data_IF_308678226943
#
_entry.id   IF_308678226943
#
_cell.length_a   1.000
_cell.length_b   1.000
_cell.length_c   1.000
_cell.angle_alpha   90.00
_cell.angle_beta   90.00
_cell.angle_gamma   90.00
#
_symmetry.space_group_name_H-M   'P 1'
#
loop_
_entity.id
_entity.type
_entity.pdbx_description
1 polymer ?
2 non-polymer ?
3 non-polymer ?
4 water ?
#
# COMPACT_ATOMS: atom_id res chain seq x y z
N UNK A 1 7.29 3.07 -0.76
CA UNK A 1 8.47 2.26 -1.06
C UNK A 1 9.33 2.83 -2.21
N UNK A 2 8.78 3.76 -3.01
CA UNK A 2 9.36 4.42 -4.20
C UNK A 2 8.53 5.63 -4.58
N UNK A 3 8.88 6.41 -5.65
CA UNK A 3 8.32 7.74 -5.91
C UNK A 3 6.81 7.79 -6.27
N UNK A 4 6.26 6.67 -6.74
CA UNK A 4 4.81 6.50 -6.96
C UNK A 4 4.10 6.50 -5.62
N UNK A 5 4.62 5.75 -4.68
CA UNK A 5 4.03 5.65 -3.33
C UNK A 5 4.19 6.99 -2.59
N UNK A 6 5.31 7.67 -2.82
CA UNK A 6 5.55 9.05 -2.30
C UNK A 6 4.42 10.01 -2.69
N UNK A 7 4.11 10.09 -3.97
CA UNK A 7 3.05 11.01 -4.46
C UNK A 7 1.71 10.57 -3.84
N UNK A 8 1.41 9.27 -3.91
CA UNK A 8 0.13 8.73 -3.37
C UNK A 8 -0.03 9.12 -1.91
N UNK A 9 1.02 8.92 -1.10
CA UNK A 9 0.98 9.25 0.34
C UNK A 9 0.74 10.76 0.54
N UNK A 10 1.38 11.59 -0.26
CA UNK A 10 1.21 13.05 -0.13
C UNK A 10 -0.25 13.44 -0.37
N UNK A 11 -0.90 12.79 -1.32
CA UNK A 11 -2.35 13.03 -1.60
C UNK A 11 -3.17 12.50 -0.42
N UNK A 12 -2.92 11.27 0.06
CA UNK A 12 -3.74 10.69 1.13
C UNK A 12 -3.64 11.53 2.40
N UNK A 13 -2.45 12.04 2.71
CA UNK A 13 -2.21 12.67 4.05
C UNK A 13 -2.89 14.04 4.12
N UNK A 14 -3.21 14.69 3.00
CA UNK A 14 -3.76 16.05 3.04
C UNK A 14 -5.12 16.17 2.33
N UNK A 15 -5.43 15.30 1.35
CA UNK A 15 -6.59 15.51 0.45
C UNK A 15 -7.62 14.38 0.57
N UNK A 16 -7.67 13.63 1.66
CA UNK A 16 -8.73 12.59 1.84
C UNK A 16 -9.41 12.75 3.18
N UNK A 17 -10.68 12.34 3.20
CA UNK A 17 -11.47 12.19 4.44
C UNK A 17 -12.16 10.84 4.35
N UNK A 18 -12.68 10.37 5.47
CA UNK A 18 -13.54 9.17 5.47
C UNK A 18 -14.99 9.65 5.38
N UNK A 19 -15.69 9.29 4.30
CA UNK A 19 -17.10 9.67 4.13
C UNK A 19 -17.98 8.46 4.46
N UNK A 20 -19.07 8.70 5.16
CA UNK A 20 -20.04 7.63 5.52
C UNK A 20 -21.44 8.07 5.07
N UNK A 21 -22.06 7.25 4.21
CA UNK A 21 -23.48 7.42 3.79
C UNK A 21 -24.22 6.18 4.33
N UNK A 22 -25.52 6.09 4.04
CA UNK A 22 -26.35 4.90 4.36
C UNK A 22 -25.91 3.69 3.56
N UNK A 23 -25.07 3.88 2.53
CA UNK A 23 -24.60 2.80 1.63
C UNK A 23 -23.17 2.36 1.98
N UNK A 24 -22.51 2.93 3.00
CA UNK A 24 -21.20 2.46 3.47
C UNK A 24 -20.22 3.57 3.83
N UNK A 25 -19.00 3.15 4.17
CA UNK A 25 -17.81 4.00 4.37
C UNK A 25 -16.99 4.04 3.09
N UNK A 26 -16.58 5.23 2.63
CA UNK A 26 -15.82 5.43 1.38
C UNK A 26 -14.61 6.33 1.65
N UNK A 27 -13.51 6.03 0.99
CA UNK A 27 -12.44 7.00 0.75
C UNK A 27 -13.08 8.14 -0.03
N UNK A 28 -12.81 9.38 0.37
CA UNK A 28 -13.33 10.58 -0.35
C UNK A 28 -12.17 11.52 -0.60
N UNK A 29 -11.96 11.86 -1.86
CA UNK A 29 -10.91 12.81 -2.30
C UNK A 29 -11.43 14.24 -2.28
N UNK A 30 -10.75 15.09 -1.50
CA UNK A 30 -10.97 16.54 -1.52
C UNK A 30 -10.16 17.17 -2.63
N UNK A 31 -10.76 18.05 -3.44
CA UNK A 31 -10.08 18.55 -4.67
C UNK A 31 -9.65 20.02 -4.48
N UNK A 32 -10.55 20.86 -3.95
CA UNK A 32 -10.22 22.28 -3.67
C UNK A 32 -11.36 22.84 -2.83
N UNK A 33 -11.09 23.95 -2.11
CA UNK A 33 -12.10 24.64 -1.25
C UNK A 33 -12.82 23.56 -0.42
N UNK A 34 -14.15 23.43 -0.52
CA UNK A 34 -14.92 22.43 0.28
C UNK A 34 -15.51 21.39 -0.69
N UNK A 35 -14.90 21.25 -1.86
CA UNK A 35 -15.41 20.37 -2.96
C UNK A 35 -14.63 19.04 -2.91
N UNK A 36 -15.37 17.94 -2.89
CA UNK A 36 -14.81 16.59 -2.89
C UNK A 36 -15.55 15.72 -3.91
N UNK A 37 -15.06 14.51 -4.11
CA UNK A 37 -15.70 13.53 -5.02
C UNK A 37 -15.91 12.19 -4.30
N UNK A 38 -16.89 11.45 -4.80
CA UNK A 38 -17.26 10.13 -4.21
C UNK A 38 -17.95 9.36 -5.31
N UNK A 39 -17.88 8.01 -5.34
CA UNK A 39 -18.69 7.28 -6.33
C UNK A 39 -20.18 7.57 -6.18
N UNK A 40 -20.88 7.67 -7.33
CA UNK A 40 -22.32 8.00 -7.34
C UNK A 40 -23.12 6.94 -6.58
N UNK A 41 -22.69 5.68 -6.61
CA UNK A 41 -23.39 4.60 -5.89
C UNK A 41 -23.32 4.77 -4.36
N UNK A 42 -22.54 5.73 -3.84
CA UNK A 42 -22.62 6.11 -2.40
C UNK A 42 -23.97 6.74 -2.03
N UNK A 43 -24.77 7.21 -2.99
CA UNK A 43 -26.12 7.81 -2.80
C UNK A 43 -26.07 8.93 -1.75
N UNK A 44 -25.23 9.93 -1.99
CA UNK A 44 -25.08 11.08 -1.07
C UNK A 44 -26.44 11.79 -0.93
N UNK A 45 -26.82 12.11 0.30
CA UNK A 45 -28.06 12.84 0.60
C UNK A 45 -27.78 14.24 1.09
N UNK A 46 -28.68 14.75 1.95
CA UNK A 46 -28.65 16.13 2.47
C UNK A 46 -27.61 16.23 3.59
N UNK A 47 -27.30 15.08 4.22
CA UNK A 47 -26.37 14.94 5.38
C UNK A 47 -25.43 13.76 5.10
N UNK A 48 -24.15 13.95 5.38
CA UNK A 48 -23.10 12.91 5.23
C UNK A 48 -22.22 12.96 6.50
N UNK A 49 -21.54 11.87 6.86
CA UNK A 49 -20.56 11.87 7.97
C UNK A 49 -19.17 12.02 7.34
N UNK A 50 -18.36 12.94 7.85
CA UNK A 50 -16.99 13.24 7.35
C UNK A 50 -16.08 13.03 8.57
N UNK A 51 -15.28 11.96 8.58
CA UNK A 51 -14.43 11.64 9.77
C UNK A 51 -15.33 11.59 11.01
N UNK A 52 -16.50 10.95 10.88
CA UNK A 52 -17.51 10.71 11.95
C UNK A 52 -18.15 12.00 12.49
N UNK A 53 -18.12 13.08 11.74
CA UNK A 53 -18.78 14.38 12.09
C UNK A 53 -19.96 14.59 11.13
N UNK A 54 -21.14 14.79 11.70
CA UNK A 54 -22.36 15.13 10.93
C UNK A 54 -22.14 16.42 10.14
N UNK A 55 -22.29 16.37 8.81
CA UNK A 55 -21.93 17.48 7.90
C UNK A 55 -23.06 17.69 6.87
N UNK A 56 -23.53 18.92 6.76
CA UNK A 56 -24.54 19.26 5.74
C UNK A 56 -23.90 19.24 4.38
N UNK A 57 -24.61 18.68 3.42
CA UNK A 57 -24.21 18.71 1.98
C UNK A 57 -24.81 19.98 1.36
N UNK A 58 -23.96 20.90 0.88
CA UNK A 58 -24.46 22.19 0.31
C UNK A 58 -24.88 21.97 -1.13
N UNK A 59 -24.27 21.00 -1.84
CA UNK A 59 -24.57 20.70 -3.24
C UNK A 59 -24.06 19.30 -3.54
N UNK A 60 -24.75 18.55 -4.39
CA UNK A 60 -24.26 17.23 -4.86
C UNK A 60 -24.70 17.07 -6.32
N UNK A 61 -23.76 16.75 -7.20
CA UNK A 61 -24.07 16.63 -8.64
C UNK A 61 -23.48 15.32 -9.18
N UNK A 62 -24.36 14.41 -9.58
CA UNK A 62 -24.00 13.12 -10.19
C UNK A 62 -23.68 13.39 -11.65
N UNK A 63 -22.42 13.31 -12.03
CA UNK A 63 -21.98 13.69 -13.39
C UNK A 63 -22.45 12.65 -14.42
N UNK A 64 -22.78 13.16 -15.61
CA UNK A 64 -23.11 12.35 -16.82
C UNK A 64 -22.43 13.00 -18.00
N UNK A 65 -22.00 12.24 -18.99
CA UNK A 65 -21.42 12.84 -20.21
C UNK A 65 -22.54 13.44 -21.08
N UNK A 66 -22.12 14.05 -22.19
CA UNK A 66 -23.08 14.82 -23.01
C UNK A 66 -23.95 13.89 -23.84
N UNK A 67 -23.67 12.59 -23.90
CA UNK A 67 -24.66 11.54 -24.36
C UNK A 67 -25.62 11.14 -23.22
N UNK A 68 -25.58 11.77 -22.05
CA UNK A 68 -26.48 11.49 -20.91
C UNK A 68 -26.17 10.06 -20.44
N UNK A 69 -24.89 9.68 -20.44
CA UNK A 69 -24.40 8.39 -19.89
C UNK A 69 -23.73 8.62 -18.51
N UNK A 70 -24.03 7.77 -17.55
CA UNK A 70 -23.44 7.79 -16.19
C UNK A 70 -21.90 7.94 -16.30
N UNK A 71 -21.28 8.82 -15.47
CA UNK A 71 -19.81 8.77 -15.27
C UNK A 71 -19.39 8.19 -13.89
N UNK A 72 -20.33 7.97 -12.98
CA UNK A 72 -20.11 7.35 -11.64
C UNK A 72 -19.35 8.29 -10.69
N UNK A 73 -19.20 9.57 -11.05
CA UNK A 73 -18.57 10.57 -10.15
C UNK A 73 -19.69 11.47 -9.62
N UNK A 74 -19.78 11.62 -8.29
CA UNK A 74 -20.60 12.70 -7.68
C UNK A 74 -19.66 13.75 -7.07
N UNK A 75 -19.87 15.00 -7.43
CA UNK A 75 -19.12 16.15 -6.87
C UNK A 75 -19.96 16.66 -5.73
N UNK A 76 -19.34 16.76 -4.55
CA UNK A 76 -20.06 17.16 -3.31
C UNK A 76 -19.43 18.44 -2.79
N UNK A 77 -20.24 19.45 -2.45
CA UNK A 77 -19.72 20.59 -1.68
C UNK A 77 -20.16 20.43 -0.23
N UNK A 78 -19.21 20.42 0.71
CA UNK A 78 -19.43 20.11 2.12
C UNK A 78 -19.52 21.40 2.95
N UNK A 79 -20.45 21.45 3.91
CA UNK A 79 -20.51 22.57 4.89
C UNK A 79 -19.48 22.33 5.99
N UNK A 80 -18.22 22.39 5.62
CA UNK A 80 -17.06 22.12 6.49
C UNK A 80 -16.38 23.45 6.83
N UNK A 81 -15.71 23.54 7.98
CA UNK A 81 -15.09 24.78 8.46
C UNK A 81 -13.66 24.91 7.95
N UNK A 82 -13.23 24.08 7.00
CA UNK A 82 -11.82 24.04 6.58
C UNK A 82 -11.80 23.70 5.09
N UNK A 83 -10.89 24.29 4.34
CA UNK A 83 -10.67 24.00 2.91
C UNK A 83 -9.62 22.90 2.71
N UNK A 84 -9.76 22.18 1.60
CA UNK A 84 -8.72 21.26 1.10
C UNK A 84 -7.63 22.04 0.41
N UNK A 85 -6.42 21.53 0.50
CA UNK A 85 -5.33 21.96 -0.41
C UNK A 85 -5.84 21.85 -1.85
N UNK A 86 -5.61 22.85 -2.68
CA UNK A 86 -6.03 22.83 -4.09
C UNK A 86 -5.08 21.90 -4.87
N UNK A 87 -5.61 20.78 -5.36
CA UNK A 87 -4.85 19.78 -6.16
C UNK A 87 -5.35 19.75 -7.61
N UNK A 88 -6.08 20.76 -8.07
CA UNK A 88 -6.62 20.70 -9.46
C UNK A 88 -5.51 20.67 -10.51
N UNK A 89 -4.33 21.24 -10.24
CA UNK A 89 -3.20 21.21 -11.20
C UNK A 89 -2.61 19.80 -11.35
N UNK A 90 -3.03 18.80 -10.54
CA UNK A 90 -2.59 17.39 -10.68
C UNK A 90 -3.59 16.57 -11.49
N UNK A 91 -4.69 17.19 -11.96
CA UNK A 91 -5.74 16.44 -12.71
C UNK A 91 -5.39 16.48 -14.19
N UNK A 92 -5.54 15.33 -14.89
CA UNK A 92 -5.37 15.28 -16.33
C UNK A 92 -6.39 16.12 -17.08
N UNK A 93 -5.97 16.66 -18.21
CA UNK A 93 -6.91 17.44 -19.05
C UNK A 93 -7.69 16.54 -20.02
N UNK A 94 -7.16 15.36 -20.38
CA UNK A 94 -7.78 14.50 -21.42
C UNK A 94 -7.81 13.04 -20.99
N UNK A 95 -8.65 12.26 -21.64
CA UNK A 95 -8.73 10.79 -21.45
C UNK A 95 -7.38 10.21 -21.89
N UNK A 96 -6.88 9.22 -21.18
CA UNK A 96 -5.53 8.69 -21.44
C UNK A 96 -5.35 7.32 -20.79
N UNK A 97 -4.34 6.59 -21.24
CA UNK A 97 -3.78 5.37 -20.61
C UNK A 97 -2.56 5.80 -19.80
N UNK A 98 -2.18 5.00 -18.80
CA UNK A 98 -1.11 5.34 -17.85
C UNK A 98 -0.25 4.13 -17.56
N UNK A 99 1.00 4.38 -17.18
CA UNK A 99 1.81 3.29 -16.56
C UNK A 99 1.95 3.47 -15.04
N UNK A 100 2.11 2.35 -14.33
CA UNK A 100 2.67 2.26 -12.97
C UNK A 100 1.83 3.14 -12.01
N UNK A 101 0.55 2.82 -11.91
CA UNK A 101 -0.38 3.54 -11.01
C UNK A 101 -0.44 2.87 -9.63
N UNK A 102 -0.86 3.65 -8.65
CA UNK A 102 -1.11 3.23 -7.25
C UNK A 102 -2.56 3.55 -6.95
N UNK A 103 -3.24 2.61 -6.32
CA UNK A 103 -4.59 2.75 -5.72
C UNK A 103 -4.44 2.87 -4.21
N UNK A 104 -4.90 3.97 -3.62
CA UNK A 104 -4.77 4.26 -2.17
C UNK A 104 -6.13 4.40 -1.51
N UNK A 105 -6.29 3.76 -0.36
CA UNK A 105 -7.58 3.65 0.38
C UNK A 105 -7.31 4.02 1.83
N UNK A 106 -8.23 4.75 2.44
CA UNK A 106 -8.16 5.01 3.90
C UNK A 106 -9.56 4.96 4.48
N UNK A 107 -9.91 3.84 5.14
CA UNK A 107 -11.22 3.71 5.83
C UNK A 107 -10.94 3.05 7.19
N UNK A 108 -11.97 2.91 8.03
CA UNK A 108 -11.90 2.10 9.28
C UNK A 108 -11.43 0.66 8.98
N UNK A 109 -11.94 0.04 7.94
CA UNK A 109 -11.63 -1.36 7.53
C UNK A 109 -10.21 -1.45 6.95
N UNK A 110 -9.80 -0.44 6.16
CA UNK A 110 -8.51 -0.48 5.42
C UNK A 110 -7.75 0.83 5.61
N UNK A 111 -7.15 1.10 6.80
CA UNK A 111 -6.33 2.29 6.99
C UNK A 111 -4.97 2.19 6.29
N UNK A 112 -4.50 3.30 5.70
CA UNK A 112 -3.10 3.40 5.21
C UNK A 112 -2.82 2.27 4.22
N UNK A 113 -3.75 2.00 3.31
CA UNK A 113 -3.65 0.93 2.30
C UNK A 113 -3.19 1.51 0.97
N UNK A 114 -2.13 0.95 0.39
CA UNK A 114 -1.57 1.34 -0.92
C UNK A 114 -1.37 0.09 -1.76
N UNK A 115 -1.78 0.10 -3.02
CA UNK A 115 -1.70 -1.07 -3.95
C UNK A 115 -1.07 -0.64 -5.26
N UNK A 116 0.10 -1.20 -5.67
CA UNK A 116 0.66 -0.94 -6.99
C UNK A 116 -0.14 -1.77 -8.00
N UNK A 117 -0.93 -1.10 -8.83
CA UNK A 117 -1.88 -1.82 -9.74
C UNK A 117 -1.28 -1.98 -11.12
N UNK A 118 -0.17 -1.32 -11.42
CA UNK A 118 0.54 -1.38 -12.70
C UNK A 118 -0.16 -0.59 -13.77
N UNK A 119 -0.25 -1.18 -14.96
CA UNK A 119 -0.70 -0.49 -16.20
C UNK A 119 -2.20 -0.19 -16.12
N UNK A 120 -2.58 1.03 -16.50
CA UNK A 120 -4.00 1.48 -16.50
C UNK A 120 -4.45 1.74 -17.95
N UNK A 121 -5.47 1.01 -18.40
CA UNK A 121 -6.05 1.12 -19.75
C UNK A 121 -7.22 2.13 -19.74
N UNK A 122 -7.29 2.98 -20.75
CA UNK A 122 -8.53 3.73 -21.09
C UNK A 122 -9.50 2.69 -21.66
N UNK A 123 -10.33 2.14 -20.79
CA UNK A 123 -11.25 1.00 -21.11
C UNK A 123 -12.49 1.54 -21.85
N UNK A 124 -12.99 2.67 -21.37
CA UNK A 124 -14.15 3.39 -21.97
C UNK A 124 -15.46 2.93 -21.40
N UNK A 125 -16.24 2.17 -22.19
CA UNK A 125 -17.57 1.69 -21.78
C UNK A 125 -17.45 0.51 -20.82
N UNK A 126 -18.26 0.54 -19.75
CA UNK A 126 -18.46 -0.59 -18.81
C UNK A 126 -19.91 -0.61 -18.38
N UNK A 127 -20.49 -1.79 -18.41
CA UNK A 127 -21.78 -2.07 -17.75
C UNK A 127 -21.49 -2.32 -16.27
N UNK A 128 -21.55 -1.25 -15.47
CA UNK A 128 -21.12 -1.26 -14.06
C UNK A 128 -22.33 -1.53 -13.17
N UNK A 129 -22.43 -2.76 -12.61
CA UNK A 129 -23.61 -3.09 -11.78
C UNK A 129 -24.91 -2.93 -12.57
N UNK A 130 -24.92 -3.19 -13.87
CA UNK A 130 -26.13 -3.02 -14.72
C UNK A 130 -26.29 -1.62 -15.31
N UNK A 131 -25.43 -0.64 -14.95
CA UNK A 131 -25.58 0.76 -15.40
C UNK A 131 -24.55 1.07 -16.47
N UNK A 132 -24.92 1.37 -17.73
CA UNK A 132 -23.95 1.78 -18.75
C UNK A 132 -23.14 2.98 -18.19
N UNK A 133 -21.83 2.86 -18.25
CA UNK A 133 -20.89 3.87 -17.67
C UNK A 133 -19.80 4.18 -18.69
N UNK A 134 -19.40 5.45 -18.81
CA UNK A 134 -18.31 5.87 -19.71
C UNK A 134 -17.06 6.34 -18.93
N UNK A 135 -15.96 6.56 -19.66
CA UNK A 135 -14.68 7.07 -19.11
C UNK A 135 -14.15 6.18 -17.98
N UNK A 136 -14.23 4.87 -18.16
CA UNK A 136 -13.69 3.88 -17.20
C UNK A 136 -12.22 3.57 -17.51
N UNK A 137 -11.41 3.61 -16.45
CA UNK A 137 -10.01 3.13 -16.42
C UNK A 137 -10.02 1.70 -15.88
N UNK A 138 -9.14 0.86 -16.40
CA UNK A 138 -9.08 -0.55 -15.91
C UNK A 138 -7.63 -0.90 -15.54
N UNK A 139 -7.51 -1.66 -14.45
CA UNK A 139 -6.21 -2.21 -13.98
C UNK A 139 -6.43 -3.66 -13.59
N UNK A 140 -5.38 -4.46 -13.75
CA UNK A 140 -5.46 -5.93 -13.58
C UNK A 140 -5.05 -6.22 -12.15
N UNK A 141 -5.90 -5.83 -11.20
CA UNK A 141 -5.72 -6.18 -9.77
C UNK A 141 -7.06 -6.60 -9.20
N UNK A 142 -7.10 -7.70 -8.39
CA UNK A 142 -8.32 -8.20 -7.74
C UNK A 142 -8.75 -7.36 -6.52
N UNK A 143 -9.26 -6.17 -6.83
CA UNK A 143 -9.83 -5.22 -5.84
C UNK A 143 -11.10 -5.81 -5.20
N UNK A 144 -11.43 -5.35 -3.99
CA UNK A 144 -12.46 -5.94 -3.10
C UNK A 144 -13.37 -4.83 -2.58
N UNK A 145 -14.54 -5.23 -2.10
CA UNK A 145 -15.45 -4.37 -1.32
C UNK A 145 -14.60 -3.67 -0.23
N UNK A 146 -14.90 -2.39 -0.05
CA UNK A 146 -14.17 -1.50 0.86
C UNK A 146 -13.21 -0.56 0.15
N UNK A 147 -12.93 -0.75 -1.15
CA UNK A 147 -11.92 0.06 -1.87
C UNK A 147 -12.58 1.16 -2.71
N UNK A 148 -13.92 1.19 -2.81
CA UNK A 148 -14.59 2.22 -3.65
C UNK A 148 -14.30 3.60 -3.06
N UNK A 149 -13.98 4.55 -3.95
CA UNK A 149 -13.60 5.91 -3.57
C UNK A 149 -12.07 6.01 -3.51
N UNK A 150 -11.36 4.87 -3.55
CA UNK A 150 -9.90 4.88 -3.47
C UNK A 150 -9.31 5.71 -4.56
N UNK A 151 -8.18 6.36 -4.28
CA UNK A 151 -7.58 7.31 -5.22
C UNK A 151 -6.59 6.59 -6.12
N UNK A 152 -6.71 6.79 -7.42
CA UNK A 152 -5.72 6.27 -8.41
C UNK A 152 -4.79 7.41 -8.84
N UNK A 153 -3.48 7.20 -8.64
CA UNK A 153 -2.44 8.21 -8.95
C UNK A 153 -1.32 7.58 -9.77
N UNK A 154 -0.66 8.41 -10.53
CA UNK A 154 0.73 8.18 -10.99
C UNK A 154 1.60 9.25 -10.33
N UNK A 155 2.91 9.20 -10.52
CA UNK A 155 3.77 10.35 -10.12
C UNK A 155 3.22 11.59 -10.83
N UNK A 156 2.82 12.55 -10.04
CA UNK A 156 2.44 13.87 -10.50
C UNK A 156 1.02 13.94 -10.94
N UNK A 157 0.25 12.82 -11.08
CA UNK A 157 -1.18 12.96 -11.49
C UNK A 157 -2.18 12.16 -10.63
N UNK A 158 -3.31 12.80 -10.35
CA UNK A 158 -4.49 12.15 -9.72
C UNK A 158 -5.47 11.85 -10.84
N UNK A 159 -5.64 10.57 -11.21
CA UNK A 159 -6.27 10.25 -12.53
C UNK A 159 -7.69 9.66 -12.37
N UNK A 160 -8.10 9.22 -11.19
CA UNK A 160 -9.41 8.55 -11.07
C UNK A 160 -9.74 8.15 -9.65
N UNK A 161 -10.96 7.66 -9.46
CA UNK A 161 -11.41 7.10 -8.17
C UNK A 161 -12.04 5.72 -8.45
N UNK A 162 -11.65 4.73 -7.64
CA UNK A 162 -12.07 3.32 -7.78
C UNK A 162 -13.61 3.23 -7.64
N UNK A 163 -14.29 2.51 -8.56
CA UNK A 163 -15.78 2.43 -8.52
C UNK A 163 -16.26 0.97 -8.64
N UNK A 164 -15.38 0.00 -8.91
CA UNK A 164 -15.84 -1.40 -8.97
C UNK A 164 -14.78 -2.40 -9.38
N UNK A 165 -15.18 -3.66 -9.49
CA UNK A 165 -14.25 -4.75 -9.85
C UNK A 165 -15.05 -5.96 -10.28
N UNK A 166 -14.41 -6.90 -10.98
CA UNK A 166 -15.10 -8.16 -11.39
C UNK A 166 -14.42 -9.37 -10.76
N UNK A 167 -13.64 -9.20 -9.69
CA UNK A 167 -12.84 -10.28 -9.08
C UNK A 167 -11.42 -10.37 -9.61
N UNK A 168 -11.16 -10.08 -10.89
CA UNK A 168 -9.79 -10.12 -11.50
C UNK A 168 -9.28 -8.72 -11.91
N UNK A 169 -10.21 -7.87 -12.36
CA UNK A 169 -9.93 -6.47 -12.77
C UNK A 169 -10.60 -5.49 -11.79
N UNK A 170 -10.00 -4.30 -11.68
CA UNK A 170 -10.58 -3.15 -10.98
C UNK A 170 -10.84 -2.03 -11.97
N UNK A 171 -11.82 -1.20 -11.66
CA UNK A 171 -12.31 -0.11 -12.54
C UNK A 171 -12.39 1.20 -11.75
N UNK A 172 -11.87 2.26 -12.37
CA UNK A 172 -11.95 3.61 -11.79
C UNK A 172 -12.68 4.54 -12.78
N UNK A 173 -13.37 5.53 -12.25
CA UNK A 173 -13.94 6.65 -13.04
C UNK A 173 -12.86 7.72 -13.22
N UNK A 174 -12.67 8.21 -14.44
CA UNK A 174 -11.67 9.26 -14.69
C UNK A 174 -11.99 10.50 -13.87
N UNK A 175 -10.94 11.20 -13.45
CA UNK A 175 -11.06 12.61 -13.04
C UNK A 175 -10.39 13.46 -14.14
N UNK A 176 -11.11 14.47 -14.57
CA UNK A 176 -10.65 15.44 -15.56
C UNK A 176 -10.68 16.84 -14.96
N UNK A 177 -9.70 17.64 -15.33
CA UNK A 177 -9.60 19.04 -14.87
C UNK A 177 -10.91 19.81 -15.13
N UNK A 178 -11.57 19.54 -16.27
CA UNK A 178 -12.80 20.27 -16.70
C UNK A 178 -13.98 20.03 -15.77
N UNK A 179 -13.95 19.00 -14.91
CA UNK A 179 -15.04 18.77 -13.95
C UNK A 179 -15.04 19.85 -12.86
N UNK A 180 -13.92 20.56 -12.64
CA UNK A 180 -13.70 21.38 -11.40
C UNK A 180 -13.28 22.81 -11.71
N UNK A 181 -13.61 23.30 -12.89
CA UNK A 181 -13.47 24.74 -13.26
C UNK A 181 -14.56 25.51 -12.49
N UNK A 182 -14.25 26.69 -11.96
CA UNK A 182 -15.13 27.50 -11.07
C UNK A 182 -15.01 28.98 -11.42
N UNK B 2 -8.78 -7.30 7.26
CA UNK B 2 -9.64 -7.96 8.29
C UNK B 2 -8.81 -8.39 9.51
N UNK B 3 -8.77 -9.71 9.83
CA UNK B 3 -7.85 -10.21 10.84
C UNK B 3 -6.43 -10.05 10.28
N UNK B 4 -6.31 -10.10 8.95
CA UNK B 4 -5.06 -9.89 8.19
C UNK B 4 -4.48 -8.49 8.44
N UNK B 5 -5.29 -7.44 8.20
CA UNK B 5 -4.87 -6.03 8.42
C UNK B 5 -4.61 -5.77 9.91
N UNK B 6 -5.44 -6.27 10.82
CA UNK B 6 -5.19 -6.20 12.28
C UNK B 6 -3.85 -6.84 12.61
N UNK B 7 -3.59 -8.03 12.07
CA UNK B 7 -2.35 -8.79 12.36
C UNK B 7 -1.14 -7.97 11.89
N UNK B 8 -1.18 -7.48 10.65
CA UNK B 8 -0.07 -6.69 10.06
C UNK B 8 0.20 -5.48 10.95
N UNK B 9 -0.86 -4.78 11.40
CA UNK B 9 -0.72 -3.55 12.24
C UNK B 9 -0.09 -3.90 13.61
N UNK B 10 -0.52 -5.06 14.20
CA UNK B 10 -0.03 -5.52 15.53
C UNK B 10 1.48 -5.81 15.46
N UNK B 11 1.91 -6.43 14.37
CA UNK B 11 3.35 -6.71 14.15
C UNK B 11 4.13 -5.40 13.86
N UNK B 12 3.56 -4.52 13.03
CA UNK B 12 4.15 -3.18 12.74
C UNK B 12 4.39 -2.43 14.06
N UNK B 13 3.36 -2.28 14.90
CA UNK B 13 3.40 -1.38 16.09
C UNK B 13 4.49 -1.82 17.07
N UNK B 14 4.55 -3.11 17.40
CA UNK B 14 5.45 -3.59 18.47
C UNK B 14 6.79 -4.14 17.93
N UNK B 15 6.82 -4.66 16.71
CA UNK B 15 8.00 -5.44 16.24
C UNK B 15 8.75 -4.80 15.06
N UNK B 16 8.42 -3.60 14.58
CA UNK B 16 9.07 -3.02 13.38
C UNK B 16 9.73 -1.70 13.79
N UNK B 17 11.03 -1.56 13.49
CA UNK B 17 11.83 -0.33 13.75
C UNK B 17 12.43 0.16 12.43
N UNK B 18 12.88 1.42 12.41
CA UNK B 18 13.59 1.99 11.23
C UNK B 18 15.09 1.78 11.45
N UNK B 19 15.73 0.98 10.60
CA UNK B 19 17.18 0.72 10.69
C UNK B 19 17.87 1.59 9.63
N UNK B 20 18.97 2.23 9.97
CA UNK B 20 19.72 3.03 8.97
C UNK B 20 21.18 2.54 8.99
N UNK B 21 21.62 2.03 7.84
CA UNK B 21 23.02 1.63 7.54
C UNK B 21 23.67 2.70 6.66
N UNK B 22 24.94 2.48 6.28
CA UNK B 22 25.64 3.36 5.31
C UNK B 22 24.81 3.49 4.03
N UNK B 23 23.97 2.50 3.68
CA UNK B 23 23.18 2.50 2.43
C UNK B 23 21.85 3.27 2.57
N UNK B 24 21.41 3.56 3.76
CA UNK B 24 20.16 4.31 4.03
C UNK B 24 19.20 3.51 4.88
N UNK B 25 17.89 3.74 4.70
CA UNK B 25 16.88 3.28 5.69
C UNK B 25 16.19 2.01 5.18
N UNK B 26 16.01 1.10 6.14
CA UNK B 26 15.38 -0.21 5.90
C UNK B 26 14.34 -0.45 6.99
N UNK B 27 13.21 -1.06 6.59
CA UNK B 27 12.25 -1.60 7.55
C UNK B 27 12.88 -2.83 8.24
N UNK B 28 13.00 -2.79 9.53
CA UNK B 28 13.66 -3.89 10.29
C UNK B 28 12.61 -4.57 11.16
N UNK B 29 12.60 -5.92 11.15
CA UNK B 29 11.76 -6.71 12.07
C UNK B 29 12.57 -7.18 13.28
N UNK B 30 12.13 -6.78 14.48
CA UNK B 30 12.61 -7.41 15.72
C UNK B 30 11.86 -8.70 16.02
N UNK B 31 12.58 -9.77 16.34
CA UNK B 31 12.01 -11.13 16.46
C UNK B 31 11.86 -11.55 17.93
N UNK B 32 12.87 -11.32 18.75
CA UNK B 32 12.88 -11.64 20.21
C UNK B 32 14.14 -11.05 20.84
N UNK B 33 14.12 -10.85 22.17
CA UNK B 33 15.32 -10.30 22.87
C UNK B 33 15.84 -9.07 22.11
N UNK B 34 17.14 -9.06 21.76
CA UNK B 34 17.71 -7.94 20.95
C UNK B 34 18.06 -8.45 19.54
N UNK B 35 17.34 -9.47 19.07
CA UNK B 35 17.59 -10.13 17.77
C UNK B 35 16.60 -9.62 16.73
N UNK B 36 17.13 -9.11 15.60
CA UNK B 36 16.31 -8.56 14.50
C UNK B 36 16.83 -9.07 13.15
N UNK B 37 16.05 -8.87 12.11
CA UNK B 37 16.44 -9.25 10.72
C UNK B 37 16.33 -8.07 9.79
N UNK B 38 17.20 -8.08 8.79
CA UNK B 38 17.28 -7.01 7.74
C UNK B 38 17.78 -7.69 6.48
N UNK B 39 17.47 -7.21 5.25
CA UNK B 39 18.08 -7.82 4.06
C UNK B 39 19.61 -7.71 4.06
N UNK B 40 20.26 -8.75 3.54
CA UNK B 40 21.74 -8.79 3.50
C UNK B 40 22.27 -7.60 2.68
N UNK B 41 21.54 -7.15 1.66
CA UNK B 41 22.01 -5.99 0.83
C UNK B 41 22.07 -4.68 1.61
N UNK B 42 21.53 -4.61 2.85
CA UNK B 42 21.65 -3.41 3.71
C UNK B 42 23.11 -3.12 4.13
N UNK B 43 23.96 -4.14 4.07
CA UNK B 43 25.42 -4.05 4.36
C UNK B 43 25.63 -3.52 5.79
N UNK B 44 25.07 -4.24 6.76
CA UNK B 44 25.17 -3.91 8.19
C UNK B 44 26.65 -3.89 8.62
N UNK B 45 27.04 -2.84 9.34
CA UNK B 45 28.41 -2.70 9.85
C UNK B 45 28.48 -2.93 11.34
N UNK B 46 29.42 -2.23 11.97
CA UNK B 46 29.64 -2.35 13.44
C UNK B 46 28.59 -1.51 14.18
N UNK B 47 28.11 -0.47 13.51
CA UNK B 47 27.17 0.54 14.09
C UNK B 47 25.98 0.65 13.12
N UNK B 48 24.80 0.75 13.71
CA UNK B 48 23.51 0.96 13.00
C UNK B 48 22.69 2.00 13.78
N UNK B 49 21.82 2.73 13.08
CA UNK B 49 20.81 3.62 13.72
C UNK B 49 19.49 2.86 13.79
N UNK B 50 18.91 2.84 14.99
CA UNK B 50 17.59 2.18 15.28
C UNK B 50 16.66 3.31 15.75
N UNK B 51 15.72 3.72 14.90
CA UNK B 51 14.84 4.86 15.20
C UNK B 51 15.69 6.10 15.53
N UNK B 52 16.79 6.29 14.78
CA UNK B 52 17.67 7.50 14.79
C UNK B 52 18.62 7.46 15.98
N UNK B 53 18.68 6.34 16.73
CA UNK B 53 19.65 6.15 17.85
C UNK B 53 20.84 5.31 17.37
N UNK B 54 22.05 5.89 17.42
CA UNK B 54 23.32 5.13 17.22
C UNK B 54 23.35 3.89 18.13
N UNK B 55 23.51 2.67 17.55
CA UNK B 55 23.39 1.37 18.26
C UNK B 55 24.52 0.44 17.80
N UNK B 56 25.29 -0.09 18.75
CA UNK B 56 26.36 -1.07 18.44
C UNK B 56 25.67 -2.35 17.95
N UNK B 57 26.14 -2.89 16.83
CA UNK B 57 25.74 -4.25 16.38
C UNK B 57 26.72 -5.28 16.99
N UNK B 58 26.25 -6.07 17.94
CA UNK B 58 27.12 -7.03 18.66
C UNK B 58 27.48 -8.20 17.73
N UNK B 59 26.57 -8.58 16.83
CA UNK B 59 26.73 -9.77 15.98
C UNK B 59 25.89 -9.56 14.72
N UNK B 60 26.42 -9.96 13.56
CA UNK B 60 25.67 -9.97 12.27
C UNK B 60 26.01 -11.29 11.57
N UNK B 61 24.98 -12.02 11.16
CA UNK B 61 25.11 -13.29 10.43
C UNK B 61 24.35 -13.17 9.10
N UNK B 62 25.07 -13.19 7.99
CA UNK B 62 24.49 -13.23 6.62
C UNK B 62 24.10 -14.68 6.33
N UNK B 63 22.82 -15.01 6.47
CA UNK B 63 22.39 -16.43 6.48
C UNK B 63 22.61 -17.12 5.14
N UNK B 64 23.05 -18.37 5.22
CA UNK B 64 23.14 -19.33 4.09
C UNK B 64 22.58 -20.68 4.54
N UNK B 65 22.06 -21.45 3.61
CA UNK B 65 21.45 -22.76 3.94
C UNK B 65 22.53 -23.85 3.88
N UNK B 66 22.13 -25.09 4.06
CA UNK B 66 23.10 -26.21 4.14
C UNK B 66 23.64 -26.62 2.76
N UNK B 67 23.10 -26.08 1.66
CA UNK B 67 23.73 -26.17 0.33
C UNK B 67 24.79 -25.06 0.15
N UNK B 68 25.02 -24.25 1.20
CA UNK B 68 25.96 -23.11 1.18
C UNK B 68 25.48 -22.11 0.13
N UNK B 69 24.17 -21.84 0.11
CA UNK B 69 23.56 -20.86 -0.80
C UNK B 69 22.99 -19.70 0.04
N UNK B 70 23.18 -18.50 -0.46
CA UNK B 70 22.64 -17.24 0.12
C UNK B 70 21.13 -17.37 0.37
N UNK B 71 20.69 -16.83 1.51
CA UNK B 71 19.23 -16.65 1.82
C UNK B 71 18.82 -15.16 1.84
N UNK B 72 19.80 -14.23 1.75
CA UNK B 72 19.56 -12.77 1.69
C UNK B 72 18.95 -12.21 3.00
N UNK B 73 19.00 -12.93 4.09
CA UNK B 73 18.59 -12.47 5.45
C UNK B 73 19.86 -12.30 6.25
N UNK B 74 20.02 -11.16 6.92
CA UNK B 74 21.04 -10.99 7.95
C UNK B 74 20.36 -10.89 9.31
N UNK B 75 20.78 -11.77 10.23
CA UNK B 75 20.32 -11.75 11.65
C UNK B 75 21.29 -10.86 12.43
N UNK B 76 20.78 -9.85 13.13
CA UNK B 76 21.64 -8.96 13.97
C UNK B 76 21.27 -9.12 15.45
N UNK B 77 22.25 -8.97 16.33
CA UNK B 77 22.09 -8.86 17.80
C UNK B 77 22.48 -7.43 18.19
N UNK B 78 21.53 -6.65 18.71
CA UNK B 78 21.73 -5.19 18.94
C UNK B 78 22.11 -4.95 20.42
N UNK B 79 23.00 -3.98 20.65
CA UNK B 79 23.33 -3.43 22.00
C UNK B 79 22.31 -2.34 22.36
N UNK B 80 21.12 -2.74 22.85
CA UNK B 80 20.06 -1.79 23.29
C UNK B 80 19.29 -2.40 24.47
N UNK B 81 18.78 -1.53 25.35
CA UNK B 81 18.10 -1.95 26.60
C UNK B 81 16.78 -2.63 26.26
N UNK B 82 16.03 -2.06 25.30
CA UNK B 82 14.67 -2.54 24.94
C UNK B 82 14.78 -3.96 24.39
N UNK B 83 13.87 -4.82 24.83
CA UNK B 83 13.69 -6.19 24.30
C UNK B 83 12.51 -6.19 23.33
N UNK B 84 12.60 -6.93 22.23
CA UNK B 84 11.49 -7.09 21.27
C UNK B 84 10.47 -8.08 21.82
N UNK B 85 9.18 -7.79 21.64
CA UNK B 85 8.08 -8.76 21.88
C UNK B 85 8.38 -10.05 21.11
N UNK B 86 8.46 -11.21 21.81
CA UNK B 86 8.74 -12.50 21.13
C UNK B 86 7.61 -12.84 20.14
N UNK B 87 7.95 -13.08 18.85
CA UNK B 87 7.02 -13.46 17.76
C UNK B 87 7.49 -14.74 17.08
N UNK B 88 8.40 -15.47 17.71
CA UNK B 88 8.91 -16.73 17.08
C UNK B 88 7.78 -17.72 16.83
N UNK B 89 6.75 -17.74 17.69
CA UNK B 89 5.58 -18.63 17.49
C UNK B 89 4.76 -18.28 16.24
N UNK B 90 4.97 -17.10 15.61
CA UNK B 90 4.30 -16.75 14.35
C UNK B 90 5.12 -17.06 13.10
N UNK B 91 6.31 -17.65 13.26
CA UNK B 91 7.18 -17.98 12.08
C UNK B 91 6.80 -19.35 11.55
N UNK B 92 6.62 -19.52 10.23
CA UNK B 92 6.40 -20.84 9.63
C UNK B 92 7.55 -21.83 9.92
N UNK B 93 7.16 -23.09 10.13
CA UNK B 93 8.13 -24.19 10.37
C UNK B 93 8.71 -24.68 9.04
N UNK B 94 7.93 -24.59 7.97
CA UNK B 94 8.31 -25.13 6.63
C UNK B 94 8.08 -24.08 5.55
N UNK B 95 8.68 -24.31 4.38
CA UNK B 95 8.46 -23.55 3.13
C UNK B 95 7.01 -23.77 2.69
N UNK B 96 6.35 -22.74 2.16
CA UNK B 96 4.92 -22.85 1.79
C UNK B 96 4.50 -21.73 0.84
N UNK B 97 3.35 -21.91 0.19
CA UNK B 97 2.60 -20.87 -0.56
C UNK B 97 1.57 -20.26 0.39
N UNK B 98 1.12 -19.03 0.12
CA UNK B 98 0.16 -18.30 1.00
C UNK B 98 -0.84 -17.49 0.17
N UNK B 99 -1.99 -17.18 0.79
CA UNK B 99 -2.97 -16.25 0.19
C UNK B 99 -3.11 -15.00 1.06
N UNK B 100 -3.49 -13.90 0.43
CA UNK B 100 -4.02 -12.73 1.17
C UNK B 100 -2.91 -12.08 1.99
N UNK B 101 -1.69 -11.98 1.44
CA UNK B 101 -0.55 -11.43 2.21
C UNK B 101 -0.56 -9.89 2.19
N UNK B 102 0.06 -9.31 3.22
CA UNK B 102 0.25 -7.84 3.33
C UNK B 102 1.75 -7.59 3.53
N UNK B 103 2.28 -6.62 2.79
CA UNK B 103 3.65 -6.12 2.92
C UNK B 103 3.56 -4.81 3.68
N UNK B 104 4.26 -4.71 4.81
CA UNK B 104 4.19 -3.54 5.71
C UNK B 104 5.54 -2.82 5.77
N UNK B 105 5.51 -1.55 5.31
CA UNK B 105 6.71 -0.69 5.12
C UNK B 105 6.75 0.34 6.23
N UNK B 106 7.91 0.56 6.79
CA UNK B 106 8.06 1.54 7.87
C UNK B 106 9.45 2.20 7.78
N UNK B 107 9.49 3.44 7.26
CA UNK B 107 10.74 4.26 7.22
C UNK B 107 10.38 5.71 7.55
N UNK B 108 11.38 6.57 7.59
CA UNK B 108 11.10 8.02 7.84
C UNK B 108 10.23 8.58 6.70
N UNK B 109 10.49 8.16 5.48
CA UNK B 109 9.76 8.62 4.25
C UNK B 109 8.37 7.99 4.15
N UNK B 110 8.23 6.73 4.59
CA UNK B 110 7.01 5.89 4.43
C UNK B 110 6.62 5.33 5.79
N UNK B 111 6.07 6.12 6.70
CA UNK B 111 5.72 5.63 8.02
C UNK B 111 4.43 4.80 7.93
N UNK B 112 4.36 3.69 8.64
CA UNK B 112 3.06 2.94 8.68
C UNK B 112 2.33 2.84 7.31
N UNK B 113 2.92 2.23 6.26
CA UNK B 113 2.33 1.97 4.92
C UNK B 113 2.03 0.46 4.74
N UNK B 114 0.80 0.07 4.40
CA UNK B 114 0.36 -1.35 4.22
C UNK B 114 0.04 -1.62 2.75
N UNK B 115 0.71 -2.61 2.16
CA UNK B 115 0.57 -2.96 0.71
C UNK B 115 0.03 -4.36 0.58
N UNK B 116 -1.28 -4.55 0.30
CA UNK B 116 -1.84 -5.88 0.07
C UNK B 116 -1.17 -6.35 -1.21
N UNK B 117 -0.52 -7.52 -1.15
CA UNK B 117 0.16 -8.07 -2.34
C UNK B 117 -0.63 -9.28 -2.85
N UNK B 118 -1.41 -9.92 -1.97
CA UNK B 118 -2.32 -11.03 -2.34
C UNK B 118 -1.58 -12.35 -2.35
N UNK B 119 -1.63 -13.04 -3.48
CA UNK B 119 -1.14 -14.43 -3.59
C UNK B 119 0.39 -14.43 -3.56
N UNK B 120 0.93 -15.29 -2.71
CA UNK B 120 2.40 -15.48 -2.52
C UNK B 120 2.78 -16.91 -2.89
N UNK B 121 3.69 -17.05 -3.84
CA UNK B 121 4.22 -18.38 -4.30
C UNK B 121 5.56 -18.69 -3.64
N UNK B 122 5.78 -19.94 -3.25
CA UNK B 122 7.12 -20.53 -3.02
C UNK B 122 7.84 -20.59 -4.37
N UNK B 123 8.63 -19.57 -4.69
CA UNK B 123 9.26 -19.36 -6.02
C UNK B 123 10.55 -20.19 -6.03
N UNK B 124 11.26 -20.19 -4.90
CA UNK B 124 12.47 -20.98 -4.62
C UNK B 124 13.74 -20.27 -5.07
N UNK B 125 14.36 -20.71 -6.18
CA UNK B 125 15.66 -20.18 -6.64
C UNK B 125 15.48 -18.87 -7.39
N UNK B 126 16.33 -17.88 -7.07
CA UNK B 126 16.42 -16.60 -7.78
C UNK B 126 17.90 -16.19 -7.86
N UNK B 127 18.29 -15.78 -9.06
CA UNK B 127 19.58 -15.07 -9.23
C UNK B 127 19.35 -13.60 -8.88
N UNK B 128 19.69 -13.20 -7.66
CA UNK B 128 19.38 -11.85 -7.14
C UNK B 128 20.62 -10.96 -7.21
N UNK B 129 20.66 -10.01 -8.18
CA UNK B 129 21.84 -9.14 -8.34
C UNK B 129 23.11 -9.92 -8.64
N UNK B 130 22.97 -11.07 -9.31
CA UNK B 130 24.11 -11.93 -9.66
C UNK B 130 24.44 -12.97 -8.60
N UNK B 131 23.74 -12.97 -7.46
CA UNK B 131 23.94 -13.98 -6.39
C UNK B 131 22.84 -15.04 -6.38
N UNK B 132 23.20 -16.33 -6.54
CA UNK B 132 22.24 -17.43 -6.42
C UNK B 132 21.64 -17.42 -4.99
N UNK B 133 20.30 -17.43 -4.94
CA UNK B 133 19.53 -17.26 -3.69
C UNK B 133 18.43 -18.31 -3.60
N UNK B 134 18.23 -18.84 -2.39
CA UNK B 134 17.18 -19.84 -2.12
C UNK B 134 16.04 -19.22 -1.29
N UNK B 135 14.95 -19.98 -1.22
CA UNK B 135 13.77 -19.76 -0.33
C UNK B 135 13.14 -18.39 -0.61
N UNK B 136 13.02 -18.02 -1.87
CA UNK B 136 12.34 -16.79 -2.31
C UNK B 136 10.83 -17.04 -2.41
N UNK B 137 10.09 -16.11 -1.82
CA UNK B 137 8.63 -15.95 -2.03
C UNK B 137 8.40 -14.90 -3.11
N UNK B 138 7.38 -15.09 -3.97
CA UNK B 138 7.11 -14.15 -5.06
C UNK B 138 5.63 -13.71 -5.01
N UNK B 139 5.41 -12.43 -5.26
CA UNK B 139 4.07 -11.79 -5.43
C UNK B 139 4.13 -10.82 -6.60
N UNK B 140 2.97 -10.53 -7.22
CA UNK B 140 2.88 -9.44 -8.20
C UNK B 140 3.28 -8.14 -7.52
N UNK B 141 4.05 -7.31 -8.20
CA UNK B 141 4.55 -6.00 -7.70
C UNK B 141 4.98 -5.19 -8.91
N UNK B 142 4.00 -4.68 -9.69
CA UNK B 142 4.27 -4.00 -10.95
C UNK B 142 4.65 -2.53 -10.75
N UNK B 143 5.82 -2.32 -10.14
CA UNK B 143 6.37 -1.03 -9.72
C UNK B 143 7.87 -1.28 -9.53
N UNK B 144 8.68 -0.25 -9.71
CA UNK B 144 10.11 -0.29 -9.35
C UNK B 144 10.19 0.35 -7.97
N UNK B 145 10.26 -0.48 -6.93
CA UNK B 145 10.42 -0.07 -5.52
C UNK B 145 11.91 0.12 -5.20
N UNK B 146 12.21 0.98 -4.22
CA UNK B 146 13.57 1.15 -3.65
C UNK B 146 13.96 -0.03 -2.76
N UNK B 147 15.04 0.16 -2.02
CA UNK B 147 15.70 -0.90 -1.22
C UNK B 147 15.01 -1.16 0.13
N UNK B 148 14.13 -0.28 0.62
CA UNK B 148 13.83 -0.20 2.08
C UNK B 148 13.13 -1.47 2.56
N UNK B 149 12.46 -2.18 1.66
CA UNK B 149 11.77 -3.44 2.01
C UNK B 149 10.65 -3.29 3.03
N UNK B 150 10.35 -4.37 3.74
CA UNK B 150 9.14 -4.45 4.57
C UNK B 150 8.81 -5.87 4.97
N UNK B 151 7.87 -6.00 5.88
CA UNK B 151 7.56 -7.30 6.49
C UNK B 151 6.35 -7.88 5.79
N UNK B 152 6.39 -9.17 5.44
CA UNK B 152 5.28 -9.85 4.76
C UNK B 152 4.56 -10.74 5.79
N UNK B 153 3.24 -10.52 5.93
CA UNK B 153 2.37 -11.27 6.88
C UNK B 153 1.16 -11.83 6.16
N UNK B 154 0.62 -12.88 6.75
CA UNK B 154 -0.75 -13.40 6.45
C UNK B 154 -1.52 -13.33 7.77
N UNK B 155 -2.77 -13.75 7.79
CA UNK B 155 -3.44 -13.93 9.09
C UNK B 155 -2.63 -14.98 9.83
N UNK B 156 -2.08 -14.60 10.97
CA UNK B 156 -1.46 -15.48 11.96
C UNK B 156 -0.02 -15.81 11.72
N UNK B 157 0.60 -15.38 10.60
CA UNK B 157 2.01 -15.74 10.36
C UNK B 157 2.83 -14.56 9.84
N UNK B 158 4.07 -14.53 10.31
CA UNK B 158 5.10 -13.61 9.75
C UNK B 158 5.99 -14.42 8.80
N UNK B 159 5.84 -14.23 7.49
CA UNK B 159 6.33 -15.24 6.50
C UNK B 159 7.63 -14.80 5.83
N UNK B 160 7.98 -13.51 5.80
CA UNK B 160 9.19 -13.11 5.06
C UNK B 160 9.46 -11.64 5.18
N UNK B 161 10.59 -11.23 4.62
CA UNK B 161 10.95 -9.79 4.47
C UNK B 161 11.29 -9.52 3.01
N UNK B 162 10.79 -8.40 2.47
CA UNK B 162 10.99 -7.99 1.06
C UNK B 162 12.47 -7.71 0.75
N UNK B 163 13.02 -8.40 -0.26
CA UNK B 163 14.46 -8.27 -0.60
C UNK B 163 14.72 -7.74 -2.01
N UNK B 164 13.74 -7.69 -2.91
CA UNK B 164 13.98 -7.21 -4.28
C UNK B 164 12.77 -7.30 -5.18
N UNK B 165 12.99 -7.04 -6.47
CA UNK B 165 11.93 -7.12 -7.48
C UNK B 165 12.47 -6.85 -8.86
N UNK B 166 11.69 -7.15 -9.90
CA UNK B 166 12.12 -7.02 -11.32
C UNK B 166 11.18 -6.09 -12.11
N UNK B 167 10.37 -5.26 -11.43
CA UNK B 167 9.40 -4.31 -12.05
C UNK B 167 8.02 -4.92 -12.32
N UNK B 168 7.90 -6.23 -12.29
CA UNK B 168 6.64 -6.98 -12.47
C UNK B 168 6.35 -7.80 -11.20
N UNK B 169 7.40 -8.41 -10.64
CA UNK B 169 7.27 -9.29 -9.45
C UNK B 169 8.08 -8.69 -8.31
N UNK B 170 7.64 -8.97 -7.09
CA UNK B 170 8.32 -8.68 -5.83
C UNK B 170 8.80 -9.98 -5.19
N UNK B 171 9.92 -9.90 -4.48
CA UNK B 171 10.57 -11.11 -3.88
C UNK B 171 10.85 -10.85 -2.44
N UNK B 172 10.53 -11.82 -1.59
CA UNK B 172 10.79 -11.81 -0.16
C UNK B 172 11.61 -13.05 0.19
N UNK B 173 12.51 -12.91 1.15
CA UNK B 173 13.22 -14.03 1.78
C UNK B 173 12.32 -14.65 2.85
N UNK B 174 12.17 -15.97 2.83
CA UNK B 174 11.34 -16.66 3.83
C UNK B 174 11.95 -16.44 5.21
N UNK B 175 11.09 -16.32 6.24
CA UNK B 175 11.50 -16.49 7.64
C UNK B 175 10.98 -17.86 8.09
N UNK B 176 11.88 -18.61 8.70
CA UNK B 176 11.57 -19.95 9.24
C UNK B 176 11.89 -19.95 10.73
N UNK B 177 11.08 -20.74 11.47
CA UNK B 177 11.22 -20.84 12.93
C UNK B 177 12.62 -21.34 13.28
N UNK B 178 13.14 -22.25 12.47
CA UNK B 178 14.47 -22.87 12.75
C UNK B 178 15.62 -21.86 12.67
N UNK B 179 15.41 -20.65 12.13
CA UNK B 179 16.52 -19.68 12.07
C UNK B 179 16.87 -19.06 13.43
N UNK B 180 15.94 -19.17 14.42
CA UNK B 180 15.98 -18.41 15.68
C UNK B 180 15.91 -19.33 16.90
N UNK B 181 15.85 -20.65 16.70
CA UNK B 181 15.86 -21.63 17.81
C UNK B 181 17.20 -21.59 18.56
X LIG C 1 27.41 2.91 10.54
X LIG C 1 26.56 3.70 9.89
X LIG C 1 25.25 3.59 10.02
X LIG C 1 24.77 4.57 9.21
X LIG C 1 25.75 5.24 8.60
X LIG C 1 26.93 4.71 9.01
X LIG D 1 19.50 -16.23 16.14
X LIG D 1 20.64 -15.49 16.82
X LIG D 1 18.33 -16.60 17.42
X LIG D 1 20.07 -17.88 15.85
#
# INVERSE_FOLDING_TARGET
>A
MGPGFDFAQAIMKKNTVIARTEKGEFTMLGVYDRVAVIPTHASVGEIIYINDVETRVLDACALRDLTDTNLEITIVKLDRNQKFRDIRHFLPRCEDDYNDAVLSVHTSKFPNMYIPVGQVTNYGFLNLGGTPTHRILMYNFPTRAGQCGGVVTTTGKVIGIHVGGNGAQGFAAMLLHSYFTD
>B
MGPGFDFAQAIMKKNTVIARTEKGEFTMLGVYDRVAVIPTHASVGEIIYINDVETRVLDACALRDLTDTNLEITIVKLDRNQKFRDIRHFLPRCEDDYNDAVLSVHTSKFPNMYIPVGQVTNYGFLNLGGTPTHRILMYNFPTRAGQCGGVVTTTGKVIGIHVGGNGAQGFAAMLLHSYFTD
>C hetero
1 3AX N2 C1 N1 N3 C3 C2
>D hetero
1 DMS S O C1 C2
#
